data_IF_423930444869
#
_entry.id   IF_423930444869
#
_cell.length_a   1.000
_cell.length_b   1.000
_cell.length_c   1.000
_cell.angle_alpha   90.00
_cell.angle_beta   90.00
_cell.angle_gamma   90.00
#
_symmetry.space_group_name_H-M   'P 1'
#
loop_
_entity.id
_entity.type
_entity.pdbx_description
1 polymer ?
#
# COMPACT_ATOMS: atom_id res chain seq x y z
N UNK A 1 3.96 -14.90 -21.63
CA UNK A 1 2.85 -14.89 -20.42
C UNK A 1 3.12 -16.33 -19.84
N UNK A 2 3.44 -16.54 -18.65
CA UNK A 2 2.95 -17.51 -18.21
C UNK A 2 1.75 -17.51 -17.31
N UNK A 3 1.16 -18.96 -17.36
CA UNK A 3 -0.28 -19.56 -16.51
C UNK A 3 -0.22 -19.57 -15.37
N UNK A 4 -0.69 -19.41 -13.97
CA UNK A 4 -0.62 -19.76 -13.08
C UNK A 4 -2.20 -20.10 -12.52
N UNK A 5 -3.23 -21.18 -12.05
CA UNK A 5 -4.18 -21.57 -11.66
C UNK A 5 -4.15 -20.87 -10.11
N UNK A 6 -5.38 -20.37 -9.58
CA UNK A 6 -5.35 -19.50 -8.40
C UNK A 6 -6.80 -20.56 -8.18
N UNK A 7 -6.68 -20.27 -6.77
CA UNK A 7 -8.01 -21.19 -5.83
C UNK A 7 -8.44 -19.70 -5.16
N UNK A 8 -10.02 -19.69 -5.26
CA UNK A 8 -10.63 -18.67 -4.51
C UNK A 8 -12.05 -19.02 -4.66
N UNK A 9 -12.00 -17.98 -3.02
CA UNK A 9 -13.81 -18.45 -2.63
C UNK A 9 -14.83 -18.05 -3.66
N UNK A 10 -15.89 -18.43 -3.95
CA UNK A 10 -16.94 -18.17 -5.07
C UNK A 10 -17.17 -16.52 -5.06
N UNK A 11 -17.69 -15.75 -3.51
CA UNK A 11 -17.93 -14.74 -3.26
C UNK A 11 -17.15 -13.56 -3.92
N UNK A 12 -15.74 -14.66 -3.63
CA UNK A 12 -14.42 -13.29 -3.96
C UNK A 12 -14.28 -12.80 -5.84
N UNK A 13 -14.96 -14.70 -6.71
CA UNK A 13 -14.80 -14.23 -7.88
C UNK A 13 -16.35 -13.56 -8.35
N UNK A 14 -17.28 -13.80 -7.67
CA UNK A 14 -18.58 -12.94 -8.41
C UNK A 14 -18.35 -11.40 -7.85
N UNK A 15 -17.86 -11.25 -6.83
CA UNK A 15 -17.66 -9.65 -6.82
C UNK A 15 -16.62 -9.24 -7.80
N UNK A 16 -15.40 -9.77 -8.36
CA UNK A 16 -14.62 -9.36 -9.59
C UNK A 16 -15.15 -9.60 -10.87
N UNK A 17 -16.38 -10.74 -11.10
CA UNK A 17 -17.56 -10.62 -12.12
C UNK A 17 -18.21 -9.53 -12.25
N UNK A 18 -18.65 -9.18 -10.96
CA UNK A 18 -19.46 -7.60 -11.50
C UNK A 18 -18.62 -6.51 -11.45
N UNK A 19 -17.53 -6.34 -11.07
CA UNK A 19 -16.35 -5.17 -11.21
C UNK A 19 -16.15 -5.17 -13.01
N UNK A 20 -15.92 -6.24 -13.54
CA UNK A 20 -15.57 -6.72 -14.46
C UNK A 20 -16.37 -6.05 -15.63
N UNK A 21 -18.04 -6.59 -15.32
CA UNK A 21 -19.12 -6.12 -16.08
C UNK A 21 -19.17 -4.75 -15.96
N UNK A 22 -19.30 -3.93 -14.67
CA UNK A 22 -19.32 -2.41 -14.42
C UNK A 22 -18.39 -1.59 -14.93
N UNK A 23 -16.75 -2.10 -15.38
CA UNK A 23 -16.13 -1.79 -15.86
C UNK A 23 -15.58 -2.05 -17.61
N UNK A 24 -16.61 -2.55 -17.72
CA UNK A 24 -16.16 -3.09 -19.30
C UNK A 24 -15.16 -3.92 -19.94
N UNK A 25 -14.70 -4.58 -18.75
CA UNK A 25 -13.22 -5.23 -19.17
C UNK A 25 -13.55 -6.72 -18.54
N UNK A 26 -12.36 -7.55 -19.16
CA UNK A 26 -12.25 -9.08 -18.92
C UNK A 26 -11.68 -8.74 -17.05
N UNK A 27 -12.18 -10.43 -16.54
CA UNK A 27 -11.96 -11.21 -15.25
C UNK A 27 -10.37 -10.91 -15.20
N UNK A 28 -9.78 -11.19 -16.05
CA UNK A 28 -8.17 -11.12 -16.00
C UNK A 28 -7.58 -9.94 -15.86
N UNK A 29 -8.21 -8.86 -16.56
CA UNK A 29 -7.97 -7.66 -16.22
C UNK A 29 -8.06 -7.15 -15.22
N UNK A 30 -9.07 -7.50 -14.57
CA UNK A 30 -9.36 -6.87 -12.94
C UNK A 30 -8.82 -7.53 -12.18
N UNK A 31 -8.10 -9.11 -12.12
CA UNK A 31 -7.02 -9.90 -11.53
C UNK A 31 -5.97 -9.33 -11.67
N UNK A 32 -4.93 -8.91 -12.74
CA UNK A 32 -4.00 -8.25 -13.17
C UNK A 32 -3.82 -6.90 -12.44
N UNK A 33 -4.91 -6.38 -11.83
CA UNK A 33 -5.13 -4.94 -11.75
C UNK A 33 -5.02 -5.17 -10.11
N UNK A 34 -5.37 -6.16 -9.47
CA UNK A 34 -5.70 -6.15 -8.10
C UNK A 34 -4.09 -6.61 -7.59
N UNK A 35 -3.24 -7.27 -8.01
CA UNK A 35 -2.04 -7.69 -7.84
C UNK A 35 -1.34 -6.92 -8.27
N UNK A 36 -0.86 -5.97 -9.20
CA UNK A 36 -0.10 -5.14 -9.60
C UNK A 36 -0.38 -3.89 -8.87
N UNK A 37 -1.24 -3.63 -8.11
CA UNK A 37 -1.63 -2.32 -6.94
C UNK A 37 -1.31 -2.73 -5.61
N UNK A 38 -1.61 -4.36 -5.16
CA UNK A 38 -1.21 -4.65 -4.17
C UNK A 38 0.32 -5.16 -3.76
N UNK A 39 1.14 -5.61 -5.16
CA UNK A 39 2.42 -5.86 -5.19
C UNK A 39 3.22 -3.84 -4.84
N UNK A 40 2.73 -3.15 -5.77
CA UNK A 40 3.35 -1.87 -5.92
C UNK A 40 3.06 -1.42 -4.17
N UNK A 41 2.00 -1.39 -3.74
CA UNK A 41 1.64 -1.12 -1.88
C UNK A 41 2.88 -1.55 -1.03
N UNK A 42 2.72 -3.69 -1.85
CA UNK A 42 3.38 -3.94 -0.44
C UNK A 42 5.31 -3.86 -0.37
N UNK A 43 5.70 -3.50 -1.99
CA UNK A 43 6.97 -3.13 -2.26
C UNK A 43 7.52 -1.58 -1.85
N UNK A 44 6.63 -1.23 -2.01
CA UNK A 44 7.12 0.39 -1.26
C UNK A 44 7.18 0.20 0.46
N UNK A 45 6.07 -0.62 1.05
CA UNK A 45 5.56 -0.80 2.46
C UNK A 45 6.72 -1.45 3.11
N UNK A 46 7.09 -1.88 2.39
CA UNK A 46 8.46 -2.77 2.92
C UNK A 46 10.07 -2.10 2.78
N UNK A 47 9.92 -1.31 1.41
CA UNK A 47 10.87 -0.37 1.71
C UNK A 47 11.01 0.56 2.50
N UNK A 48 9.71 1.53 2.59
CA UNK A 48 10.00 2.43 3.81
C UNK A 48 10.14 2.24 5.07
N UNK A 49 9.40 0.89 5.57
CA UNK A 49 9.87 0.39 6.89
C UNK A 49 11.23 0.06 6.75
N UNK A 50 11.84 -0.85 5.99
CA UNK A 50 13.59 -0.95 6.62
C UNK A 50 14.55 0.19 6.35
N UNK A 51 14.00 1.38 5.52
CA UNK A 51 14.40 2.50 5.89
C UNK A 51 14.11 3.64 7.00
N UNK A 52 13.57 3.39 7.21
CA UNK A 52 13.09 3.87 8.83
C UNK A 52 13.82 3.10 10.61
N UNK A 53 13.56 1.86 10.01
CA UNK A 53 14.65 0.91 10.71
C UNK A 53 15.92 1.64 10.44
N UNK A 54 16.69 1.68 9.84
CA UNK A 54 17.73 2.19 9.35
C UNK A 54 18.14 3.60 10.44
N UNK A 55 17.28 4.65 9.55
CA UNK A 55 17.14 5.83 10.67
C UNK A 55 17.09 5.45 12.13
N UNK A 56 16.58 4.97 12.77
CA UNK A 56 16.31 4.67 13.79
C UNK A 56 17.33 4.25 14.49
N UNK A 57 18.42 2.99 13.16
CA UNK A 57 19.11 2.17 14.11
C UNK A 57 20.62 3.78 13.89
N UNK A 58 20.87 4.13 13.37
CA UNK A 58 21.96 5.27 12.90
C UNK A 58 21.46 6.38 14.06
N UNK A 59 20.59 6.19 14.80
CA UNK A 59 20.38 7.31 15.84
C UNK A 59 19.43 8.48 15.23
N UNK A 60 18.85 8.86 13.75
CA UNK A 60 18.54 9.69 12.91
C UNK A 60 17.29 10.06 13.09
N UNK A 61 16.87 10.73 14.75
CA UNK A 61 15.52 10.92 15.09
C UNK A 61 15.05 12.34 15.19
N UNK A 62 14.26 12.50 14.76
CA UNK A 62 13.67 14.38 14.87
C UNK A 62 13.95 14.59 16.65
N UNK A 63 13.95 15.77 16.97
CA UNK A 63 14.43 16.48 18.28
C UNK A 63 13.19 16.42 18.68
N UNK A 64 12.76 16.64 19.96
CA UNK A 64 11.37 17.09 20.34
C UNK A 64 11.27 18.73 20.04
N UNK A 65 12.40 19.64 20.07
CA UNK A 65 12.44 20.67 19.98
C UNK A 65 11.63 21.03 17.75
N UNK A 66 12.30 19.92 17.65
CA UNK A 66 12.27 19.72 15.90
C UNK A 66 10.48 19.65 15.89
N UNK A 67 10.18 18.56 16.20
CA UNK A 67 8.64 17.55 16.63
C UNK A 67 7.76 19.16 16.30
N UNK A 68 8.17 19.66 17.56
CA UNK A 68 7.51 21.05 18.03
C UNK A 68 6.89 21.81 16.83
N UNK A 69 7.86 22.13 16.63
CA UNK A 69 8.33 22.90 15.21
C UNK A 69 7.52 23.33 13.88
N UNK A 70 8.09 21.70 13.71
CA UNK A 70 6.46 21.19 12.83
C UNK A 70 5.49 21.23 12.67
N UNK A 71 5.03 20.88 13.75
CA UNK A 71 3.41 20.50 14.42
C UNK A 71 2.76 21.61 14.56
N UNK A 72 3.68 22.78 14.57
CA UNK A 72 3.19 24.53 15.03
C UNK A 72 2.87 24.95 13.74
N UNK A 73 3.55 24.41 12.55
CA UNK A 73 3.26 25.03 10.75
C UNK A 73 1.77 24.58 10.66
N UNK A 74 1.07 23.35 10.86
CA UNK A 74 -0.08 23.13 10.62
C UNK A 74 -0.92 23.20 12.20
N UNK A 75 -0.94 24.04 12.80
CA UNK A 75 -1.78 24.54 13.98
C UNK A 75 -1.90 23.13 14.62
N UNK A 76 -1.39 22.36 14.93
CA UNK A 76 -1.02 21.20 16.06
C UNK A 76 -0.53 21.48 16.82
N UNK A 77 -0.88 21.67 18.33
CA UNK A 77 -0.38 21.43 19.21
C UNK A 77 0.13 20.34 19.88
N UNK A 78 1.79 20.05 19.89
CA UNK A 78 2.56 18.39 19.65
C UNK A 78 3.35 18.67 21.41
N UNK A 79 2.72 19.69 22.47
CA UNK A 79 3.46 19.09 23.86
C UNK A 79 3.27 18.18 24.42
#
# INVERSE_FOLDING_TARGET
>A
MKTTTIRMEDETLDRIDAMAKSLSRSRTWIINQAIERFLSYEEWFIREVNAGLEEMRDGDFASPEGIRAEFQKWGVNAD
#
